data_IF_365123063827
#
_entry.id   IF_365123063827
#
_cell.length_a   1.000
_cell.length_b   1.000
_cell.length_c   1.000
_cell.angle_alpha   90.00
_cell.angle_beta   90.00
_cell.angle_gamma   90.00
#
_symmetry.space_group_name_H-M   'P 1'
#
loop_
_entity.id
_entity.type
_entity.pdbx_description
1 polymer ?
#
# COMPACT_ATOMS: atom_id res chain seq x y z
N UNK A 1 18.08 5.53 6.89
CA UNK A 1 17.12 4.68 6.82
C UNK A 1 15.85 5.81 5.67
N UNK A 2 15.40 5.45 4.58
CA UNK A 2 14.59 5.78 4.01
C UNK A 2 13.46 5.35 3.58
N UNK A 3 12.08 6.39 4.05
CA UNK A 3 10.74 6.19 4.59
C UNK A 3 10.17 6.59 3.44
N UNK A 4 9.03 6.06 3.07
CA UNK A 4 8.07 6.41 1.93
C UNK A 4 6.60 6.31 2.51
N UNK A 5 6.35 7.14 1.39
CA UNK A 5 4.38 7.97 2.47
C UNK A 5 3.44 7.04 0.89
N UNK A 6 3.16 6.18 1.60
CA UNK A 6 1.92 5.96 0.72
C UNK A 6 0.22 5.84 0.91
N UNK A 7 -0.37 6.46 -0.26
CA UNK A 7 -1.43 6.93 0.23
C UNK A 7 -2.68 5.71 -1.08
N UNK A 8 -3.59 5.13 -0.48
CA UNK A 8 -5.07 4.48 -0.70
C UNK A 8 -5.50 5.58 -1.79
N UNK A 9 -5.70 5.39 -3.08
CA UNK A 9 -6.27 6.06 -4.30
C UNK A 9 -7.53 5.68 -4.93
N UNK A 10 -7.35 4.23 -4.68
CA UNK A 10 -8.18 3.24 -4.89
C UNK A 10 -9.48 1.97 -4.31
N UNK A 11 -10.53 2.19 -4.38
CA UNK A 11 -10.90 0.86 -3.47
C UNK A 11 -10.46 -0.60 -3.39
N UNK A 12 -10.16 -1.41 -2.57
CA UNK A 12 -10.00 -2.75 -2.68
C UNK A 12 -11.16 -3.37 -2.50
N UNK A 13 -12.54 -2.66 -3.41
CA UNK A 13 -13.47 -3.63 -2.65
C UNK A 13 -13.57 -5.15 -4.13
N UNK A 14 -13.28 -4.51 -5.01
CA UNK A 14 -12.96 -5.53 -6.15
C UNK A 14 -11.80 -6.26 -6.33
N UNK A 15 -11.03 -6.29 -5.75
CA UNK A 15 -9.90 -6.68 -5.31
C UNK A 15 -9.59 -8.61 -5.08
N UNK A 16 -8.23 -8.61 -5.38
CA UNK A 16 -8.13 -10.03 -4.84
C UNK A 16 -7.69 -10.43 -3.60
N UNK A 17 -7.88 -10.90 -3.04
CA UNK A 17 -7.99 -11.44 -1.13
C UNK A 17 -6.08 -11.21 -1.17
N UNK A 18 -5.53 -11.22 -1.87
CA UNK A 18 -3.86 -10.88 -1.48
C UNK A 18 -3.67 -9.98 -1.84
N UNK A 19 -4.23 -8.47 -2.74
CA UNK A 19 -4.14 -7.31 -2.88
C UNK A 19 -4.53 -7.07 -1.48
N UNK A 20 -5.78 -7.00 -1.13
CA UNK A 20 -6.49 -6.65 0.16
C UNK A 20 -5.90 -6.73 1.44
N UNK A 21 -5.00 -8.11 1.40
CA UNK A 21 -4.14 -8.69 2.57
C UNK A 21 -2.65 -7.66 2.62
N UNK A 22 -2.55 -7.22 1.24
CA UNK A 22 -1.14 -6.56 1.37
C UNK A 22 -1.37 -5.04 1.73
N UNK A 23 -2.33 -5.03 1.54
CA UNK A 23 -3.12 -3.56 1.86
C UNK A 23 -2.94 -3.20 2.84
N UNK A 24 -3.63 -4.20 3.63
CA UNK A 24 -3.86 -3.98 5.26
C UNK A 24 -2.49 -4.35 6.16
N UNK A 25 -1.78 -5.29 5.47
CA UNK A 25 -0.26 -4.94 6.17
C UNK A 25 0.61 -4.08 5.80
N UNK A 26 0.47 -3.53 5.08
CA UNK A 26 1.34 -1.90 4.47
C UNK A 26 -0.19 -0.68 5.71
N UNK A 27 -1.00 -1.37 6.28
CA UNK A 27 -1.86 -0.17 6.86
C UNK A 27 -2.88 0.50 6.56
N UNK A 28 -3.12 0.34 5.00
CA UNK A 28 -3.70 1.34 4.40
C UNK A 28 -5.34 0.38 4.33
N UNK A 29 -6.03 0.68 5.49
CA UNK A 29 -7.74 -0.32 5.46
C UNK A 29 -8.73 1.00 5.01
N UNK A 30 -8.82 1.87 4.93
CA UNK A 30 -9.55 2.65 4.27
C UNK A 30 -9.08 3.69 2.99
N UNK A 31 -10.25 4.40 2.11
CA UNK A 31 -9.84 5.14 1.55
C UNK A 31 -9.01 6.60 1.87
N UNK A 32 -8.28 7.09 0.60
CA UNK A 32 -7.37 8.03 0.74
C UNK A 32 -6.64 7.96 2.17
N UNK A 33 -6.60 6.83 3.02
CA UNK A 33 -5.98 6.68 4.01
C UNK A 33 -4.49 6.75 3.74
N UNK A 34 -3.67 7.53 4.47
CA UNK A 34 -1.79 7.69 4.01
C UNK A 34 -0.91 7.01 5.54
N UNK A 35 0.08 6.42 4.96
CA UNK A 35 0.51 6.15 6.00
C UNK A 35 2.21 6.37 5.61
N UNK A 36 3.02 5.92 6.35
CA UNK A 36 4.72 5.61 6.18
C UNK A 36 5.66 4.95 6.75
N UNK A 37 5.74 4.62 5.84
CA UNK A 37 6.65 2.81 5.73
C UNK A 37 7.85 3.05 5.17
N UNK A 38 8.96 2.16 5.86
CA UNK A 38 10.27 1.69 5.95
C UNK A 38 10.35 1.25 4.57
N UNK A 39 11.07 2.06 3.50
CA UNK A 39 11.07 1.61 2.50
C UNK A 39 12.62 0.46 1.85
N UNK A 40 12.26 -0.50 2.51
CA UNK A 40 13.21 -1.92 2.15
C UNK A 40 12.51 -2.73 1.16
N UNK A 41 12.87 -3.80 0.86
CA UNK A 41 13.11 -4.64 -0.10
C UNK A 41 11.88 -5.25 0.00
N UNK A 42 11.14 -6.12 1.66
CA UNK A 42 9.92 -6.37 1.87
C UNK A 42 8.48 -5.44 1.03
N UNK A 43 9.27 -4.13 1.94
CA UNK A 43 8.14 -3.05 1.79
C UNK A 43 7.58 -3.17 0.34
N UNK A 44 9.11 -2.75 -0.03
CA UNK A 44 8.72 -2.24 -1.48
C UNK A 44 8.28 -3.23 -2.48
N UNK A 45 8.62 -4.64 -2.35
CA UNK A 45 7.57 -5.31 -2.64
C UNK A 45 6.24 -5.76 -2.63
N UNK A 46 5.78 -5.73 -1.34
CA UNK A 46 4.52 -5.38 -1.36
C UNK A 46 3.83 -4.43 -2.19
N UNK A 47 4.66 -2.87 -2.14
CA UNK A 47 3.51 -1.76 -2.59
C UNK A 47 3.77 -1.78 -3.89
N UNK A 48 4.81 -2.62 -4.69
CA UNK A 48 5.06 -2.86 -5.97
C UNK A 48 3.22 -3.95 -6.58
N UNK A 49 3.02 -5.07 -5.43
CA UNK A 49 1.95 -5.78 -5.89
C UNK A 49 0.71 -5.17 -6.18
N UNK A 50 0.56 -3.75 -5.34
CA UNK A 50 -0.71 -3.22 -5.08
C UNK A 50 -0.49 -1.52 -5.57
N UNK A 51 0.47 -1.00 -6.80
CA UNK A 51 1.20 0.15 -7.05
C UNK A 51 0.23 1.05 -7.67
N UNK A 52 -0.88 0.18 -8.17
CA UNK A 52 -1.80 0.88 -9.21
C UNK A 52 -3.32 0.95 -8.19
N UNK A 53 -3.17 0.40 -7.15
CA UNK A 53 -4.18 0.96 -5.81
C UNK A 53 -3.92 2.03 -4.94
N UNK A 54 -2.84 2.49 -5.29
CA UNK A 54 -1.67 3.30 -4.44
C UNK A 54 -1.20 4.45 -4.81
N UNK A 55 -0.91 5.59 -4.05
CA UNK A 55 0.36 6.79 -4.61
C UNK A 55 1.42 7.03 -4.31
N UNK A 56 2.69 6.63 -4.72
CA UNK A 56 3.84 6.83 -3.69
C UNK A 56 4.62 8.15 -3.58
N UNK A 57 4.68 8.45 -2.34
CA UNK A 57 5.48 10.25 -2.48
C UNK A 57 6.74 9.97 -1.70
#
# INVERSE_FOLDING_TARGET
MAKIKITQIKSIIDRSERQKRTMKALGLTKMNQSVEVEANAAIIGMVRKVNHLVAIE
#
